data_IF_089535406905
#
_entry.id   IF_089535406905
#
_cell.length_a   1.000
_cell.length_b   1.000
_cell.length_c   1.000
_cell.angle_alpha   90.00
_cell.angle_beta   90.00
_cell.angle_gamma   90.00
#
_symmetry.space_group_name_H-M   'P 1'
#
loop_
_entity.id
_entity.type
_entity.pdbx_description
1 polymer ?
#
# COMPACT_ATOMS: atom_id res chain seq x y z
N UNK A 1 -7.57 13.16 -27.16
CA UNK A 1 -6.77 13.39 -26.60
C UNK A 1 -6.07 11.84 -26.20
N UNK A 2 -6.25 10.81 -27.13
CA UNK A 2 -5.72 9.37 -27.01
C UNK A 2 -3.90 9.38 -27.17
N UNK A 3 -3.63 10.04 -26.34
CA UNK A 3 -1.97 9.36 -25.96
C UNK A 3 -2.22 7.72 -25.28
N UNK A 4 -1.77 6.83 -26.18
CA UNK A 4 -1.49 5.80 -25.47
C UNK A 4 -0.39 5.60 -25.36
N UNK A 5 -0.62 5.76 -23.76
CA UNK A 5 0.61 5.71 -22.98
C UNK A 5 0.92 4.45 -22.72
N UNK A 6 2.49 3.66 -22.60
CA UNK A 6 2.98 2.52 -22.40
C UNK A 6 2.97 2.43 -20.72
N UNK A 7 2.03 1.66 -20.56
CA UNK A 7 2.02 1.28 -18.50
C UNK A 7 3.03 0.86 -17.90
N UNK A 8 4.33 0.19 -18.64
CA UNK A 8 5.62 -0.16 -18.30
C UNK A 8 6.63 0.93 -18.41
N UNK A 9 6.58 2.14 -19.21
CA UNK A 9 7.00 3.15 -19.56
C UNK A 9 7.09 4.03 -18.46
N UNK A 10 5.49 4.37 -18.21
CA UNK A 10 4.93 4.95 -16.63
C UNK A 10 5.42 4.54 -15.67
N UNK A 11 5.40 3.31 -15.36
CA UNK A 11 5.47 2.68 -13.84
C UNK A 11 7.40 2.93 -13.66
N UNK A 12 8.02 2.93 -14.72
CA UNK A 12 9.57 2.83 -14.47
C UNK A 12 9.96 4.17 -14.77
N UNK A 13 9.21 5.50 -15.07
CA UNK A 13 9.37 6.95 -14.42
C UNK A 13 9.37 6.95 -13.34
N UNK A 14 7.99 6.62 -12.71
CA UNK A 14 7.34 6.68 -11.38
C UNK A 14 8.36 5.92 -10.42
N UNK A 15 9.26 5.09 -10.92
CA UNK A 15 9.67 3.75 -10.11
C UNK A 15 11.33 5.05 -9.94
N UNK A 16 11.71 6.02 -10.29
CA UNK A 16 12.56 7.15 -10.08
C UNK A 16 12.41 8.05 -8.73
N UNK A 17 10.92 8.26 -8.42
CA UNK A 17 10.49 8.63 -7.42
C UNK A 17 10.52 8.03 -6.31
N UNK A 18 11.49 8.28 -5.40
CA UNK A 18 11.40 7.52 -3.53
C UNK A 18 10.59 7.61 -3.11
N UNK A 19 10.18 6.56 -2.30
CA UNK A 19 9.12 6.49 -1.26
C UNK A 19 9.50 5.41 -0.22
N UNK A 20 8.71 5.76 1.21
CA UNK A 20 9.59 4.76 2.39
C UNK A 20 7.86 3.31 1.63
N UNK A 21 8.58 2.40 2.24
CA UNK A 21 7.82 1.24 2.05
C UNK A 21 6.75 1.31 3.42
N UNK A 22 5.65 0.64 3.47
CA UNK A 22 4.55 0.38 4.58
C UNK A 22 4.45 -1.12 4.52
N UNK A 23 3.52 -1.71 5.29
CA UNK A 23 2.55 -2.44 5.39
C UNK A 23 1.36 -1.78 6.19
N UNK A 24 0.90 -2.43 5.22
CA UNK A 24 -0.94 -2.10 5.94
C UNK A 24 -1.01 -3.15 6.54
N UNK A 25 -1.87 -3.96 8.00
CA UNK A 25 -2.17 -4.58 8.57
C UNK A 25 -3.73 -4.34 9.02
N UNK A 26 -3.93 -5.28 9.13
CA UNK A 26 -5.47 -5.44 10.00
C UNK A 26 -6.04 -7.18 10.32
N UNK A 27 -7.40 -7.32 10.68
CA UNK A 27 -8.55 -8.12 10.57
C UNK A 27 -9.18 -8.11 10.18
N UNK A 28 -9.77 -9.53 9.10
CA UNK A 28 -10.62 -9.23 8.04
C UNK A 28 -12.06 -9.68 9.35
N UNK A 29 -13.07 -10.30 8.60
CA UNK A 29 -14.53 -10.11 9.68
C UNK A 29 -14.02 -11.50 10.51
N UNK A 30 -13.35 -11.92 10.12
CA UNK A 30 -13.04 -13.82 10.56
C UNK A 30 -12.54 -13.60 11.85
N UNK A 31 -11.83 -12.61 12.21
CA UNK A 31 -10.81 -12.40 12.63
C UNK A 31 -9.40 -12.47 12.54
N UNK A 32 -9.09 -13.04 11.22
CA UNK A 32 -7.68 -13.25 10.25
C UNK A 32 -7.11 -12.22 10.22
N UNK A 33 -5.81 -12.40 10.41
CA UNK A 33 -4.97 -11.34 9.75
C UNK A 33 -4.44 -11.10 8.54
N UNK A 34 -4.62 -9.62 8.00
CA UNK A 34 -4.17 -9.43 6.22
C UNK A 34 -3.28 -8.64 6.28
N UNK A 35 -2.44 -8.38 5.24
CA UNK A 35 -1.85 -7.41 5.14
C UNK A 35 -1.44 -6.80 3.64
N UNK A 36 -0.66 -6.12 3.63
CA UNK A 36 -0.60 -5.51 1.88
C UNK A 36 0.65 -4.19 1.68
N UNK A 37 1.40 -4.85 1.30
CA UNK A 37 2.41 -3.99 0.72
C UNK A 37 2.14 -2.75 0.31
N UNK A 38 2.51 -1.13 0.84
CA UNK A 38 2.18 0.02 -0.05
C UNK A 38 3.51 0.77 0.06
N UNK A 39 3.52 1.33 -1.29
CA UNK A 39 4.70 2.58 -1.82
C UNK A 39 4.32 3.60 -1.82
N UNK A 40 2.69 3.97 -1.48
CA UNK A 40 1.95 5.13 -1.96
C UNK A 40 1.36 5.85 -0.64
N UNK A 41 2.00 5.75 0.44
CA UNK A 41 1.81 6.14 2.17
C UNK A 41 2.33 7.43 2.05
N UNK A 42 1.38 8.41 2.40
CA UNK A 42 1.66 9.57 2.70
C UNK A 42 0.86 10.39 4.02
N UNK A 43 1.62 11.38 4.44
CA UNK A 43 1.16 12.66 5.43
C UNK A 43 -0.36 13.61 4.77
N UNK A 44 -0.98 13.67 5.34
CA UNK A 44 -2.54 14.34 4.65
C UNK A 44 -2.44 15.73 5.63
N UNK A 45 -2.97 15.64 6.87
CA UNK A 45 -2.80 16.32 7.75
C UNK A 45 -2.12 16.13 9.06
N UNK A 46 -2.03 17.34 9.91
CA UNK A 46 -1.41 16.81 11.25
C UNK A 46 -2.79 17.41 12.31
N UNK A 47 -3.92 18.19 11.76
CA UNK A 47 -5.00 18.27 12.78
C UNK A 47 -5.90 18.61 11.41
N UNK A 48 -7.36 17.71 11.53
CA UNK A 48 -7.08 16.40 12.02
C UNK A 48 -5.52 15.09 11.55
N UNK A 49 -5.41 14.49 12.66
CA UNK A 49 -4.05 13.31 12.72
C UNK A 49 -4.44 12.79 11.22
N UNK A 50 -4.59 12.97 9.71
CA UNK A 50 -4.43 11.87 8.62
C UNK A 50 -3.59 11.50 7.86
N UNK A 51 -3.58 10.37 7.13
CA UNK A 51 -2.69 9.77 6.21
C UNK A 51 -3.70 9.01 5.37
N UNK A 52 -3.01 9.32 4.14
CA UNK A 52 -3.96 8.24 2.89
C UNK A 52 -2.71 7.12 2.45
N UNK A 53 -3.07 6.30 1.47
CA UNK A 53 -2.65 5.56 0.81
C UNK A 53 -3.27 4.64 -0.51
N UNK A 54 -3.20 4.58 -1.31
CA UNK A 54 -3.64 4.48 -2.33
C UNK A 54 -3.22 2.49 -2.61
N UNK A 55 -4.38 1.71 -2.30
CA UNK A 55 -4.22 0.35 -3.11
C UNK A 55 -4.67 0.03 -3.98
N UNK A 56 -4.49 -1.20 -4.60
CA UNK A 56 -4.82 -1.62 -6.07
C UNK A 56 -6.04 -1.63 -6.18
N UNK A 57 -6.71 -1.13 -7.14
CA UNK A 57 -8.64 -1.98 -7.46
C UNK A 57 -8.69 -3.47 -7.14
N UNK A 58 -7.97 -4.36 -7.37
CA UNK A 58 -7.65 -5.93 -7.82
C UNK A 58 -7.15 -6.05 -6.19
N UNK A 59 -7.21 -5.60 -5.05
CA UNK A 59 -6.58 -6.02 -4.06
C UNK A 59 -7.53 -6.48 -2.66
N UNK A 60 -7.25 -7.47 -2.56
CA UNK A 60 -8.08 -8.72 -1.68
C UNK A 60 -7.84 -8.47 -0.66
N UNK A 61 -6.91 -7.93 -0.02
CA UNK A 61 -6.28 -7.75 1.36
C UNK A 61 -7.24 -6.52 1.76
N UNK A 62 -7.16 -5.33 1.33
CA UNK A 62 -7.85 -4.37 1.75
C UNK A 62 -9.07 -4.11 2.13
N UNK A 63 -10.01 -4.41 1.10
CA UNK A 63 -11.85 -5.00 1.32
C UNK A 63 -11.64 -5.18 2.95
N UNK A 64 -10.62 -6.87 3.46
CA UNK A 64 -11.11 -7.11 3.76
C UNK A 64 -10.27 -6.43 5.32
N UNK A 65 -9.64 -6.07 5.41
CA UNK A 65 -8.95 -4.64 6.45
C UNK A 65 -9.50 -3.80 6.40
N UNK A 66 -10.48 -3.17 5.61
CA UNK A 66 -11.39 -1.71 5.70
C UNK A 66 -12.61 -2.20 6.30
N UNK A 67 -13.30 -3.51 5.79
CA UNK A 67 -14.49 -3.94 6.54
C UNK A 67 -14.49 -3.87 8.33
N UNK A 68 -13.36 -4.20 8.78
CA UNK A 68 -12.75 -4.09 10.47
C UNK A 68 -12.67 -3.05 11.08
N UNK A 69 -12.71 -1.44 10.49
CA UNK A 69 -12.90 -0.39 10.63
C UNK A 69 -11.72 0.23 11.46
N UNK A 70 -10.53 -0.71 11.49
CA UNK A 70 -9.29 -0.42 11.98
C UNK A 70 -8.36 -1.01 10.91
N UNK A 71 -7.01 0.21 10.97
CA UNK A 71 -5.70 -0.83 10.40
C UNK A 71 -4.41 -0.41 11.19
N UNK A 72 -3.30 -1.24 10.59
CA UNK A 72 -2.22 -0.41 11.64
C UNK A 72 -1.24 -0.45 10.13
N UNK A 73 -0.16 0.78 10.28
CA UNK A 73 0.69 1.51 9.14
C UNK A 73 2.30 0.67 10.32
N UNK A 74 2.83 0.10 9.15
CA UNK A 74 3.80 -0.43 9.82
C UNK A 74 4.96 0.05 8.94
N UNK A 75 5.86 1.40 9.16
CA UNK A 75 7.02 1.79 8.40
C UNK A 75 8.00 0.82 8.13
N UNK A 76 9.00 0.15 7.34
CA UNK A 76 9.70 -0.63 7.13
C UNK A 76 10.79 -0.24 7.11
N UNK A 77 12.16 -0.88 7.60
CA UNK A 77 13.52 -0.05 7.43
C UNK A 77 14.01 -1.36 6.40
N UNK A 78 14.79 -0.72 5.39
CA UNK A 78 15.81 -1.18 4.45
C UNK A 78 16.03 -2.37 4.79
N UNK A 79 16.16 -2.98 5.75
CA UNK A 79 16.88 -4.73 5.90
C UNK A 79 15.30 -5.53 6.54
N UNK A 80 14.56 -4.84 6.02
CA UNK A 80 12.97 -6.04 5.94
C UNK A 80 12.37 -5.76 4.66
N UNK A 81 13.28 -5.92 3.43
CA UNK A 81 13.20 -6.33 2.28
C UNK A 81 12.36 -8.03 2.23
N UNK A 82 12.42 -8.85 2.62
CA UNK A 82 11.78 -10.23 2.50
C UNK A 82 10.63 -10.32 2.93
N UNK A 83 10.41 -9.49 4.29
CA UNK A 83 9.34 -9.26 5.01
C UNK A 83 8.16 -8.07 3.81
N UNK A 84 8.87 -7.04 2.78
CA UNK A 84 8.45 -6.56 2.16
C UNK A 84 7.47 -7.20 0.99
N UNK A 85 8.58 -8.07 1.02
CA UNK A 85 7.95 -9.08 -0.53
C UNK A 85 7.14 -10.05 -0.19
N UNK A 86 7.03 -10.97 0.67
CA UNK A 86 6.19 -11.32 1.16
C UNK A 86 4.76 -10.92 1.35
N UNK A 87 4.47 -9.52 1.53
CA UNK A 87 3.11 -8.76 1.55
C UNK A 87 2.82 -8.49 -0.05
N UNK A 88 3.79 -8.60 -1.21
CA UNK A 88 3.88 -7.65 -2.22
C UNK A 88 3.22 -8.18 -3.44
N UNK A 89 2.78 -9.25 -3.16
CA UNK A 89 1.74 -10.27 -4.42
C UNK A 89 0.57 -9.69 -4.59
N UNK A 90 0.30 -8.48 -4.00
CA UNK A 90 -1.22 -7.61 -4.47
C UNK A 90 -0.67 -5.54 -5.23
N UNK A 91 0.69 -6.10 -5.26
CA UNK A 91 1.24 -4.39 -5.36
C UNK A 91 1.05 -4.25 -6.85
N UNK A 92 0.36 -3.36 -7.28
CA UNK A 92 0.12 -2.62 -8.66
C UNK A 92 0.02 -1.19 -8.52
#
# INVERSE_FOLDING_TARGET
MNSQFDSKEFRTVLGHFPTGVVIISGLDAAGKPQGLTIGSFSSISLDPPLVGFFPGLNSKSWPAIAESGAFCVNVLAATQGELCWRFAWLVV
#
